data_IF_076670345295
#
_entry.id   IF_076670345295
#
_cell.length_a   1.000
_cell.length_b   1.000
_cell.length_c   1.000
_cell.angle_alpha   90.00
_cell.angle_beta   90.00
_cell.angle_gamma   90.00
#
_symmetry.space_group_name_H-M   'P 1'
#
loop_
_entity.id
_entity.type
_entity.pdbx_description
1 polymer ?
#
# COMPACT_ATOMS: atom_id res chain seq x y z
N UNK A 1 -17.79 -2.14 7.93
CA UNK A 1 -17.76 -1.13 7.29
C UNK A 1 -17.81 0.34 7.84
N UNK A 2 -17.62 0.78 9.46
CA UNK A 2 -17.31 1.94 9.99
C UNK A 2 -15.53 2.12 10.26
N UNK A 3 -15.08 1.08 10.40
CA UNK A 3 -13.51 1.39 10.94
C UNK A 3 -13.36 1.46 9.06
N UNK A 4 -13.37 0.79 8.27
CA UNK A 4 -12.21 0.85 7.02
C UNK A 4 -12.77 2.52 6.94
N UNK A 5 -13.46 3.10 7.06
CA UNK A 5 -13.87 4.56 6.67
C UNK A 5 -13.47 5.70 7.20
N UNK A 6 -12.99 5.49 8.58
CA UNK A 6 -11.91 5.62 9.36
C UNK A 6 -10.76 5.90 8.92
N UNK A 7 -10.13 4.95 9.36
CA UNK A 7 -8.91 4.44 8.14
C UNK A 7 -8.60 5.65 7.45
N UNK A 8 -9.28 5.18 6.39
CA UNK A 8 -8.75 6.23 4.93
C UNK A 8 -9.30 7.54 5.14
N UNK A 9 -10.02 8.07 5.89
CA UNK A 9 -10.37 9.21 6.52
C UNK A 9 -9.44 9.77 6.76
N UNK A 10 -8.98 8.99 7.94
CA UNK A 10 -7.33 9.38 8.74
C UNK A 10 -6.19 9.55 7.29
N UNK A 11 -6.12 8.60 6.68
CA UNK A 11 -4.85 8.80 5.77
C UNK A 11 -5.20 9.88 4.93
N UNK A 12 -6.11 10.08 4.44
CA UNK A 12 -6.41 11.29 3.29
C UNK A 12 -6.32 12.42 4.16
N UNK A 13 -6.61 12.46 4.82
CA UNK A 13 -6.50 13.42 5.99
C UNK A 13 -5.22 14.26 6.35
N UNK A 14 -4.39 13.57 6.68
CA UNK A 14 -2.92 13.03 6.59
C UNK A 14 -2.21 13.72 5.65
N UNK A 15 -2.67 12.84 4.43
CA UNK A 15 -1.75 13.21 3.24
C UNK A 15 -2.10 14.71 2.18
N UNK A 16 -3.18 15.42 2.70
CA UNK A 16 -3.78 16.19 1.99
C UNK A 16 -3.24 17.29 3.02
N UNK A 17 -3.43 17.27 4.29
CA UNK A 17 -2.64 17.97 5.15
C UNK A 17 -1.19 18.57 4.88
N UNK A 18 -0.67 17.53 4.22
CA UNK A 18 0.88 17.27 3.77
C UNK A 18 0.84 18.16 2.87
N UNK A 19 -0.09 17.78 1.86
CA UNK A 19 0.11 18.42 0.24
C UNK A 19 -0.01 20.20 0.56
N UNK A 20 -0.64 20.48 1.51
CA UNK A 20 -1.01 21.67 2.23
C UNK A 20 -0.21 22.41 2.35
N UNK A 21 0.58 22.18 3.67
CA UNK A 21 1.61 22.50 4.29
C UNK A 21 2.66 23.14 3.14
N UNK A 22 2.86 21.70 1.96
CA UNK A 22 4.18 22.08 1.08
C UNK A 22 3.61 23.13 0.07
N UNK A 23 2.73 23.14 -0.04
CA UNK A 23 1.89 24.05 -0.77
C UNK A 23 2.36 25.54 -0.24
N UNK A 24 1.81 25.63 0.89
CA UNK A 24 2.02 26.65 1.37
C UNK A 24 3.80 26.99 1.61
N UNK A 25 4.30 26.25 1.98
CA UNK A 25 6.19 26.92 1.70
C UNK A 25 6.46 27.14 0.91
N UNK A 26 6.00 26.65 -0.62
CA UNK A 26 6.26 26.66 -1.84
C UNK A 26 5.90 28.00 -2.26
N UNK A 27 4.65 28.59 -1.97
CA UNK A 27 4.39 30.09 -2.17
C UNK A 27 5.20 31.03 -1.52
N UNK A 28 4.99 30.98 -0.38
CA UNK A 28 6.07 31.77 0.55
C UNK A 28 7.28 31.71 -0.37
N UNK A 29 8.09 30.70 -0.39
CA UNK A 29 10.12 30.78 -1.18
C UNK A 29 9.48 31.68 -2.27
N UNK A 30 8.33 31.30 -3.55
CA UNK A 30 8.60 31.87 -4.66
C UNK A 30 8.01 33.17 -4.48
N UNK A 31 7.07 33.37 -3.58
CA UNK A 31 6.65 34.64 -3.77
C UNK A 31 8.05 35.77 -3.13
N UNK A 32 8.58 35.40 -1.91
CA UNK A 32 9.97 36.26 -1.62
C UNK A 32 10.84 35.88 -2.65
N UNK A 33 11.07 35.30 -3.87
CA UNK A 33 12.14 34.93 -4.50
C UNK A 33 11.90 36.01 -5.91
N UNK A 34 10.78 36.04 -5.97
CA UNK A 34 10.35 36.89 -7.06
C UNK A 34 10.25 38.88 -6.84
N UNK A 35 10.11 38.96 -5.06
CA UNK A 35 10.28 39.59 -4.50
C UNK A 35 11.86 40.36 -4.91
N UNK A 36 12.72 39.55 -4.23
CA UNK A 36 14.09 39.75 -3.75
C UNK A 36 14.68 40.12 -5.62
N UNK A 37 14.57 39.36 -6.47
CA UNK A 37 14.63 39.37 -8.15
C UNK A 37 14.47 41.05 -8.82
N UNK A 38 13.26 41.26 -8.22
CA UNK A 38 12.51 42.61 -8.42
C UNK A 38 13.55 43.58 -7.71
N UNK A 39 13.96 43.64 -6.71
CA UNK A 39 14.94 44.52 -6.12
C UNK A 39 15.84 44.60 -6.81
N UNK A 40 16.34 43.58 -6.73
CA UNK A 40 17.78 43.62 -7.62
C UNK A 40 17.52 44.40 -9.01
N UNK A 41 16.11 43.92 -10.03
CA UNK A 41 16.56 44.91 -11.29
C UNK A 41 16.28 46.40 -11.01
N UNK A 42 15.63 46.75 -10.00
CA UNK A 42 15.51 47.89 -9.25
C UNK A 42 16.60 48.98 -9.08
N UNK A 43 17.44 48.19 -7.97
CA UNK A 43 18.50 48.28 -7.15
C UNK A 43 19.86 48.84 -9.14
N UNK A 44 19.99 47.78 -10.32
CA UNK A 44 20.23 47.78 -11.33
C UNK A 44 19.93 48.91 -12.00
N UNK A 45 18.71 49.34 -12.32
CA UNK A 45 18.18 50.82 -12.48
C UNK A 45 18.55 51.77 -12.00
N UNK A 46 18.39 51.93 -10.92
CA UNK A 46 18.70 53.15 -9.85
C UNK A 46 19.89 53.45 -10.06
N UNK A 47 20.84 52.92 -9.89
CA UNK A 47 22.71 52.62 -10.26
C UNK A 47 22.51 53.22 -11.95
N UNK A 48 22.26 52.67 -12.71
CA UNK A 48 22.23 53.64 -14.27
C UNK A 48 21.55 54.71 -14.68
N UNK A 49 20.31 55.31 -13.69
CA UNK A 49 19.48 56.39 -13.49
C UNK A 49 20.83 57.33 -12.95
N UNK A 50 21.64 57.04 -11.72
CA UNK A 50 23.11 57.44 -11.01
C UNK A 50 23.77 58.24 -11.82
N UNK A 51 24.46 56.88 -12.67
CA UNK A 51 25.09 56.86 -14.07
C UNK A 51 25.07 58.38 -15.53
N UNK A 52 23.59 58.03 -15.54
CA UNK A 52 23.23 58.73 -16.65
C UNK A 52 23.15 60.13 -15.89
N UNK A 53 22.56 60.64 -14.97
CA UNK A 53 22.87 61.85 -14.43
C UNK A 53 23.74 62.36 -13.42
N UNK A 54 24.68 61.95 -13.25
CA UNK A 54 25.98 62.41 -12.74
C UNK A 54 27.12 62.61 -13.59
N UNK A 55 27.10 61.09 -14.72
CA UNK A 55 28.45 60.93 -14.91
C UNK A 55 28.33 61.22 -16.83
N UNK A 56 27.16 62.08 -17.15
CA UNK A 56 27.30 62.51 -18.78
C UNK A 56 28.31 63.32 -18.71
N UNK A 57 29.09 64.12 -17.92
CA UNK A 57 30.45 65.04 -18.54
C UNK A 57 31.62 63.98 -18.43
N UNK A 58 31.47 62.69 -17.90
CA UNK A 58 32.70 61.90 -17.74
C UNK A 58 32.77 60.89 -18.66
N UNK A 59 31.26 60.52 -19.62
CA UNK A 59 31.42 59.23 -20.47
C UNK A 59 31.55 59.29 -21.75
N UNK A 60 32.33 58.48 -22.44
CA UNK A 60 32.32 58.71 -23.66
C UNK A 60 30.85 58.53 -24.67
N UNK A 61 30.72 58.92 -25.22
CA UNK A 61 29.57 59.00 -26.68
C UNK A 61 28.97 57.62 -26.44
N UNK A 62 30.06 56.32 -26.43
CA UNK A 62 29.65 55.02 -26.49
C UNK A 62 29.14 54.43 -25.12
N UNK A 63 29.53 54.76 -23.88
CA UNK A 63 29.35 54.62 -23.32
C UNK A 63 28.07 54.78 -22.16
N UNK A 64 28.00 56.31 -22.92
CA UNK A 64 27.00 56.89 -22.56
C UNK A 64 25.39 56.48 -23.14
N UNK A 65 25.49 56.11 -24.39
CA UNK A 65 24.66 55.59 -25.17
C UNK A 65 23.98 54.00 -24.58
N UNK A 66 25.27 53.70 -24.06
CA UNK A 66 24.70 51.71 -23.18
C UNK A 66 24.24 52.12 -22.12
N UNK A 67 24.04 53.19 -21.30
CA UNK A 67 23.48 53.54 -20.02
C UNK A 67 22.29 54.13 -20.56
N UNK A 68 22.33 54.71 -21.14
CA UNK A 68 20.92 55.11 -21.55
C UNK A 68 19.43 53.97 -22.19
N UNK A 69 20.47 53.34 -23.19
CA UNK A 69 19.58 52.23 -23.37
C UNK A 69 19.63 50.84 -22.25
N UNK A 70 20.34 51.10 -21.32
CA UNK A 70 19.99 50.16 -20.23
C UNK A 70 18.93 50.93 -18.94
N UNK A 71 18.83 52.16 -18.79
CA UNK A 71 17.53 52.60 -18.59
C UNK A 71 16.31 52.72 -19.44
N UNK A 72 16.38 52.49 -20.43
CA UNK A 72 15.19 52.52 -21.23
C UNK A 72 14.39 51.07 -21.25
N UNK A 73 15.14 50.10 -21.23
CA UNK A 73 14.94 48.64 -21.37
C UNK A 73 14.39 48.01 -19.86
N UNK A 74 14.89 49.25 -18.56
CA UNK A 74 14.43 48.17 -17.43
C UNK A 74 13.05 48.76 -17.10
N UNK A 75 12.38 48.43 -15.75
CA UNK A 75 11.50 48.43 -14.98
C UNK A 75 11.11 49.96 -15.31
N UNK A 76 9.46 50.58 -15.38
CA UNK A 76 9.14 51.90 -15.12
C UNK A 76 9.24 52.24 -13.68
N UNK A 77 10.19 53.70 -13.68
CA UNK A 77 10.07 53.94 -12.46
C UNK A 77 8.65 54.46 -11.92
N UNK A 78 8.10 55.17 -10.62
CA UNK A 78 6.82 56.19 -10.51
C UNK A 78 7.97 56.99 -9.89
N UNK A 79 8.42 57.49 -9.11
CA UNK A 79 9.19 58.36 -8.74
C UNK A 79 11.02 57.94 -8.65
N UNK A 80 11.83 59.04 -8.80
CA UNK A 80 13.29 59.13 -8.68
C UNK A 80 13.73 60.40 -7.96
N UNK A 81 14.39 59.94 -6.51
CA UNK A 81 14.73 61.21 -6.10
C UNK A 81 16.60 61.22 -6.04
N UNK A 82 16.91 62.33 -5.94
CA UNK A 82 18.18 62.83 -5.79
C UNK A 82 18.63 63.72 -4.80
N UNK A 83 18.66 63.39 -3.49
CA UNK A 83 19.14 63.84 -2.29
C UNK A 83 20.76 64.25 -1.72
N UNK A 84 20.93 65.37 -2.08
CA UNK A 84 22.61 65.67 -2.12
C UNK A 84 22.62 65.34 -0.30
N UNK A 85 23.45 64.77 0.29
CA UNK A 85 23.42 64.31 1.39
C UNK A 85 24.74 64.88 2.42
N UNK A 86 25.32 66.37 1.66
CA UNK A 86 26.29 67.15 2.42
C UNK A 86 26.13 67.96 3.37
N UNK A 87 24.27 68.01 3.57
CA UNK A 87 23.48 68.64 4.85
C UNK A 87 22.71 67.62 5.34
N UNK A 88 23.15 67.04 6.54
CA UNK A 88 22.72 65.56 6.98
C UNK A 88 21.20 65.96 7.63
N UNK A 89 20.78 67.37 8.20
CA UNK A 89 19.93 67.42 8.97
C UNK A 89 18.94 67.74 7.90
N UNK A 90 19.22 68.22 6.61
CA UNK A 90 17.73 68.42 5.41
C UNK A 90 18.01 66.87 4.60
N UNK A 91 18.84 66.51 4.74
CA UNK A 91 19.06 65.11 3.76
C UNK A 91 18.08 64.30 4.96
N UNK A 92 17.99 63.89 6.02
CA UNK A 92 17.44 63.34 7.31
C UNK A 92 15.49 63.81 6.63
N UNK A 93 15.34 64.86 6.96
CA UNK A 93 14.15 65.59 6.61
C UNK A 93 13.38 64.83 5.26
N UNK A 94 14.23 64.85 4.29
CA UNK A 94 13.81 64.51 2.95
C UNK A 94 13.57 63.07 3.11
N UNK A 95 14.62 61.88 3.62
CA UNK A 95 14.55 60.55 3.82
C UNK A 95 13.55 60.12 4.32
N UNK A 96 12.85 61.05 5.50
CA UNK A 96 12.32 60.47 6.71
C UNK A 96 10.98 60.44 5.82
N UNK A 97 10.41 60.93 4.65
CA UNK A 97 9.44 60.86 4.25
C UNK A 97 8.81 59.19 3.53
N UNK A 98 10.02 58.12 3.56
CA UNK A 98 9.92 56.93 2.69
C UNK A 98 10.97 56.38 3.62
N UNK A 99 11.79 56.78 4.49
CA UNK A 99 12.83 55.47 4.72
C UNK A 99 12.55 55.35 6.72
N UNK A 100 12.18 55.03 7.27
CA UNK A 100 12.91 54.41 9.37
C UNK A 100 13.88 55.43 9.19
N UNK A 101 14.27 55.29 10.52
CA UNK A 101 15.27 56.11 11.40
C UNK A 101 16.51 54.75 11.32
N UNK A 102 16.33 53.57 11.16
CA UNK A 102 17.08 52.76 11.26
C UNK A 102 17.58 52.55 9.44
N UNK A 103 16.89 52.59 8.42
CA UNK A 103 17.16 52.82 7.41
C UNK A 103 18.14 53.91 7.07
N UNK A 104 17.69 55.37 6.90
CA UNK A 104 18.44 55.81 7.31
C UNK A 104 19.63 55.75 7.46
N UNK A 105 20.29 55.29 8.80
CA UNK A 105 21.72 55.48 9.20
C UNK A 105 22.19 54.14 8.59
N UNK A 106 21.35 53.31 8.02
CA UNK A 106 22.11 51.94 7.05
C UNK A 106 22.56 52.56 5.71
N UNK A 107 21.40 53.55 5.06
CA UNK A 107 21.96 54.36 4.13
C UNK A 107 23.43 55.17 4.01
N UNK A 108 23.37 55.62 5.50
CA UNK A 108 24.30 56.47 5.36
C UNK A 108 25.69 55.26 5.75
N UNK A 109 25.61 54.64 6.80
CA UNK A 109 26.44 53.40 6.10
C UNK A 109 26.47 52.51 5.21
N UNK A 110 26.35 53.33 3.74
CA UNK A 110 26.31 52.79 2.50
C UNK A 110 25.90 51.47 2.46
N UNK A 111 25.04 51.13 2.58
CA UNK A 111 24.30 50.02 2.49
C UNK A 111 22.95 50.29 1.51
N UNK A 112 22.88 49.12 1.10
CA UNK A 112 21.75 49.76 -0.34
C UNK A 112 19.99 48.56 0.84
N UNK A 113 19.31 49.82 0.74
CA UNK A 113 18.73 49.71 1.22
C UNK A 113 17.36 49.46 0.22
N UNK A 114 16.41 48.28 0.30
CA UNK A 114 14.90 48.04 -0.37
C UNK A 114 13.79 48.32 0.69
N UNK A 115 12.92 48.95 0.71
CA UNK A 115 12.20 49.67 1.28
C UNK A 115 10.86 50.05 0.91
N UNK A 116 9.62 49.23 1.32
CA UNK A 116 8.26 49.43 0.46
C UNK A 116 7.33 50.89 1.20
N UNK A 117 6.70 51.35 0.18
CA UNK A 117 5.71 52.92 0.52
C UNK A 117 4.29 52.31 0.30
N UNK A 118 3.75 51.61 0.84
CA UNK A 118 1.90 51.42 0.51
C UNK A 118 1.90 50.24 -0.14
N UNK A 119 2.00 50.75 -1.57
CA UNK A 119 2.04 50.04 -2.74
C UNK A 119 3.35 50.09 -3.87
N UNK A 120 4.06 50.92 -3.41
CA UNK A 120 5.50 51.07 -4.11
C UNK A 120 6.14 50.07 -3.46
N UNK A 121 7.41 50.02 -4.09
CA UNK A 121 8.51 49.10 -3.60
C UNK A 121 9.76 49.82 -4.23
N UNK A 122 10.36 50.37 -3.04
CA UNK A 122 11.86 51.31 -3.60
C UNK A 122 13.25 50.49 -3.05
N UNK A 123 14.23 51.28 -3.96
CA UNK A 123 15.52 50.98 -3.78
C UNK A 123 16.36 51.92 -3.29
N UNK A 124 16.80 52.49 -2.66
CA UNK A 124 18.27 53.49 -2.18
C UNK A 124 19.50 53.27 -1.68
N UNK A 125 20.56 53.79 -2.38
CA UNK A 125 21.53 53.75 -2.01
C UNK A 125 22.67 55.30 -1.86
N UNK A 126 23.78 55.20 -1.80
CA UNK A 126 24.62 56.54 -1.63
C UNK A 126 25.09 56.27 -2.82
N UNK A 127 25.50 57.12 -3.61
CA UNK A 127 26.72 57.91 -5.18
C UNK A 127 27.05 58.71 -5.11
N UNK A 128 28.44 58.60 -4.90
CA UNK A 128 29.70 59.26 -5.03
C UNK A 128 30.28 60.26 -6.52
N UNK A 129 29.81 61.36 -6.40
CA UNK A 129 29.97 62.17 -7.81
C UNK A 129 30.86 63.16 -7.33
N UNK A 130 31.63 63.50 -8.30
CA UNK A 130 32.87 64.64 -8.10
C UNK A 130 31.93 66.19 -7.63
N UNK A 131 31.21 66.11 -8.32
CA UNK A 131 29.86 67.26 -7.27
C UNK A 131 29.39 67.13 -5.68
N UNK A 132 29.73 65.89 -5.11
CA UNK A 132 29.31 65.51 -4.12
C UNK A 132 28.57 64.31 -4.11
N UNK A 133 28.08 64.03 -2.72
CA UNK A 133 27.23 63.21 -2.69
C UNK A 133 25.88 62.74 -2.57
N UNK A 134 25.43 61.72 -2.83
CA UNK A 134 23.78 61.47 -3.35
C UNK A 134 23.20 60.47 -2.73
N UNK A 135 22.36 60.40 -2.17
CA UNK A 135 21.37 59.85 -1.85
C UNK A 135 19.97 59.45 -3.27
N UNK A 136 20.48 58.62 -3.48
CA UNK A 136 19.62 58.15 -4.51
C UNK A 136 18.67 57.01 -4.06
N UNK A 137 17.00 57.48 -4.44
CA UNK A 137 15.94 56.82 -4.44
C UNK A 137 15.11 56.53 -5.64
N UNK A 138 15.05 55.58 -5.92
CA UNK A 138 14.11 54.96 -6.92
C UNK A 138 13.28 54.07 -6.25
N UNK A 139 11.46 54.50 -6.80
CA UNK A 139 10.43 53.70 -6.50
C UNK A 139 9.55 53.47 -7.66
N UNK A 140 9.18 52.41 -7.62
CA UNK A 140 8.50 51.33 -8.68
C UNK A 140 6.71 50.86 -8.53
N UNK A 141 6.21 51.20 -8.79
CA UNK A 141 4.52 50.64 -8.70
C UNK A 141 4.50 49.39 -9.46
N UNK A 142 4.62 48.36 -9.07
CA UNK A 142 4.79 46.96 -9.78
C UNK A 142 3.35 46.39 -9.70
N UNK A 143 2.43 46.55 -10.70
CA UNK A 143 1.62 45.41 -10.49
C UNK A 143 1.40 44.21 -10.77
N UNK A 144 2.37 44.21 -11.57
CA UNK A 144 2.94 42.84 -12.15
C UNK A 144 3.47 41.30 -11.20
N UNK A 145 4.59 42.24 -9.80
CA UNK A 145 4.04 41.02 -8.95
C UNK A 145 3.00 41.01 -8.03
N UNK A 146 1.95 41.62 -8.27
CA UNK A 146 0.68 41.36 -7.48
C UNK A 146 -0.04 40.14 -8.17
N UNK A 147 0.06 40.46 -9.88
CA UNK A 147 -1.03 39.41 -11.06
C UNK A 147 0.38 38.03 -10.84
N UNK A 148 1.78 38.24 -10.72
CA UNK A 148 2.83 36.98 -10.49
C UNK A 148 1.88 36.27 -9.11
N UNK A 149 1.83 36.59 -8.31
CA UNK A 149 1.09 36.01 -6.66
C UNK A 149 -0.01 35.67 -7.14
N UNK A 150 -0.96 36.35 -7.23
CA UNK A 150 -2.22 36.29 -8.01
C UNK A 150 -2.22 34.58 -8.55
N UNK A 151 -1.71 34.59 -9.98
CA UNK A 151 -1.63 33.63 -10.57
C UNK A 151 -1.20 32.46 -9.57
N UNK A 152 0.14 32.84 -9.05
CA UNK A 152 0.98 31.39 -8.53
C UNK A 152 -0.02 30.81 -7.65
N UNK A 153 -0.96 32.15 -6.78
CA UNK A 153 -1.91 31.16 -5.69
C UNK A 153 -3.06 30.50 -6.46
N UNK A 154 -3.72 31.20 -7.70
CA UNK A 154 -4.85 30.52 -8.31
C UNK A 154 -4.26 29.00 -8.86
N UNK A 155 -2.70 29.25 -9.02
CA UNK A 155 -2.58 27.75 -9.98
C UNK A 155 -1.82 27.01 -8.71
N UNK A 156 -1.98 26.85 -7.71
CA UNK A 156 -1.18 26.09 -6.44
C UNK A 156 -2.61 25.69 -6.21
N UNK A 157 -4.05 26.46 -5.84
CA UNK A 157 -5.23 25.96 -5.48
C UNK A 157 -5.81 24.98 -6.01
N UNK A 158 -5.41 25.44 -7.19
CA UNK A 158 -6.13 24.19 -8.52
C UNK A 158 -5.30 23.00 -8.02
N UNK A 159 -3.92 23.04 -8.33
CA UNK A 159 -2.91 21.82 -8.13
C UNK A 159 -3.67 20.86 -6.88
N UNK A 160 -3.50 22.03 -5.68
CA UNK A 160 -3.84 21.18 -4.28
C UNK A 160 -5.16 20.51 -4.56
N UNK A 161 -6.27 20.97 -5.10
CA UNK A 161 -7.46 20.66 -5.30
C UNK A 161 -8.07 19.21 -5.88
N UNK A 162 -6.83 19.54 -7.19
CA UNK A 162 -6.95 18.16 -8.32
C UNK A 162 -5.98 16.92 -7.03
N UNK A 163 -4.89 17.25 -6.82
CA UNK A 163 -4.07 16.49 -5.76
C UNK A 163 -5.08 15.70 -5.03
N UNK A 164 -5.66 16.65 -4.24
CA UNK A 164 -6.58 16.30 -2.82
C UNK A 164 -8.05 15.13 -3.80
N UNK A 165 -8.44 15.07 -5.15
CA UNK A 165 -9.31 14.84 -5.80
C UNK A 165 -8.67 13.35 -5.94
N UNK A 166 -7.69 13.03 -6.49
CA UNK A 166 -7.29 12.07 -6.91
C UNK A 166 -6.63 11.11 -5.70
N UNK A 167 -5.81 11.84 -4.79
CA UNK A 167 -5.37 10.95 -3.46
C UNK A 167 -7.25 10.59 -3.14
N UNK A 168 -7.79 11.25 -3.03
CA UNK A 168 -9.70 10.20 -2.41
C UNK A 168 -10.06 9.48 -3.02
N UNK A 169 -10.19 9.67 -4.25
CA UNK A 169 -10.20 8.91 -5.22
C UNK A 169 -9.48 7.30 -5.19
N UNK A 170 -8.30 7.45 -5.06
CA UNK A 170 -7.14 6.50 -4.80
C UNK A 170 -7.66 5.39 -3.34
N UNK A 171 -7.78 5.95 -2.30
CA UNK A 171 -7.86 6.00 -1.20
C UNK A 171 -9.27 5.32 -1.37
N UNK A 172 -10.23 5.61 -2.26
CA UNK A 172 -11.56 5.04 -1.68
C UNK A 172 -11.70 3.77 -2.25
N UNK A 173 -10.63 3.80 -3.60
CA UNK A 173 -10.81 2.35 -4.19
C UNK A 173 -9.38 1.36 -3.83
N UNK A 174 -9.15 1.94 -2.94
CA UNK A 174 -7.91 0.64 -1.93
C UNK A 174 -9.24 0.54 -0.75
N UNK A 175 -9.65 1.42 0.22
CA UNK A 175 -10.35 0.92 0.60
C UNK A 175 -11.20 -0.14 0.91
N UNK A 176 -12.53 -0.25 -0.39
CA UNK A 176 -12.71 -0.86 -0.93
C UNK A 176 -12.37 -2.53 -1.11
N UNK A 177 -11.24 -2.44 -1.75
CA UNK A 177 -10.48 -3.52 -2.09
C UNK A 177 -10.31 -4.59 -0.94
N UNK A 178 -9.62 -3.86 0.04
CA UNK A 178 -9.10 -4.49 1.38
C UNK A 178 -9.92 -4.78 1.84
N UNK A 179 -11.32 -4.01 2.66
CA UNK A 179 -12.20 -4.13 3.31
C UNK A 179 -13.13 -5.43 2.28
N UNK A 180 -12.95 -5.47 1.54
CA UNK A 180 -13.73 -6.86 0.90
C UNK A 180 -13.01 -8.18 1.30
N UNK A 181 -11.70 -7.97 1.19
CA UNK A 181 -10.79 -8.97 1.33
C UNK A 181 -10.91 -9.20 3.01
N UNK A 182 -10.66 -8.40 3.95
CA UNK A 182 -10.59 -8.67 5.38
C UNK A 182 -12.17 -9.31 5.67
N UNK A 183 -13.49 -9.19 5.40
CA UNK A 183 -14.64 -9.34 5.73
C UNK A 183 -14.86 -10.85 5.09
N UNK A 184 -14.12 -11.20 3.43
CA UNK A 184 -14.20 -12.58 3.11
C UNK A 184 -13.39 -13.76 3.97
N UNK A 185 -12.45 -12.94 4.82
CA UNK A 185 -11.62 -13.86 5.31
C UNK A 185 -11.87 -13.49 7.05
N UNK A 186 -12.74 -12.44 7.47
CA UNK A 186 -13.42 -13.23 8.88
C UNK A 186 -14.82 -13.86 8.62
N UNK A 187 -15.22 -13.47 7.65
CA UNK A 187 -16.76 -14.61 7.38
C UNK A 187 -15.96 -16.08 7.41
N UNK A 188 -14.94 -16.24 6.91
CA UNK A 188 -14.02 -17.47 7.02
C UNK A 188 -13.89 -18.22 7.95
N UNK A 189 -13.26 -17.27 8.53
CA UNK A 189 -12.56 -17.42 10.08
C UNK A 189 -13.90 -18.00 10.62
N UNK A 190 -15.00 -16.87 10.81
CA UNK A 190 -16.32 -17.37 11.81
C UNK A 190 -17.08 -19.04 11.47
N UNK A 191 -17.27 -18.89 9.99
CA UNK A 191 -17.30 -20.18 9.58
C UNK A 191 -16.90 -21.40 10.07
N UNK A 192 -15.05 -21.13 10.11
CA UNK A 192 -14.30 -22.81 10.56
C UNK A 192 -14.90 -22.66 12.04
N UNK A 193 -14.89 -21.59 12.33
CA UNK A 193 -15.17 -21.75 14.25
C UNK A 193 -16.60 -22.19 14.55
N UNK A 194 -17.28 -21.64 13.89
CA UNK A 194 -18.80 -22.46 13.72
C UNK A 194 -19.00 -23.96 13.48
N UNK A 195 -18.49 -24.13 12.57
CA UNK A 195 -18.43 -25.98 11.74
C UNK A 195 -17.70 -26.08 12.83
N UNK A 196 -16.84 -26.30 13.29
CA UNK A 196 -15.51 -27.05 13.84
C UNK A 196 -16.14 -27.33 15.36
N UNK A 197 -16.85 -26.05 16.15
CA UNK A 197 -17.92 -26.28 16.78
C UNK A 197 -18.69 -27.29 16.82
N UNK A 198 -19.83 -27.26 15.96
CA UNK A 198 -20.71 -28.43 15.87
C UNK A 198 -20.39 -29.89 15.52
N UNK A 199 -19.28 -29.90 14.84
CA UNK A 199 -18.01 -31.44 14.59
C UNK A 199 -18.11 -32.00 15.79
N UNK A 200 -17.91 -31.30 16.89
CA UNK A 200 -16.99 -31.53 18.13
C UNK A 200 -18.27 -31.88 19.56
N UNK A 201 -18.90 -30.69 19.04
CA UNK A 201 -20.15 -31.26 20.04
C UNK A 201 -20.98 -32.28 19.48
N UNK A 202 -21.31 -32.64 18.33
CA UNK A 202 -22.12 -33.25 17.34
C UNK A 202 -21.63 -35.09 18.53
N UNK A 203 -20.60 -35.48 18.86
CA UNK A 203 -19.71 -37.05 19.60
C UNK A 203 -19.70 -36.56 20.80
N UNK A 204 -19.91 -34.88 21.39
CA UNK A 204 -19.95 -35.50 23.12
C UNK A 204 -21.29 -35.18 23.25
N UNK A 205 -22.33 -34.93 22.34
CA UNK A 205 -24.12 -35.60 22.60
C UNK A 205 -24.23 -36.50 22.86
N UNK A 206 -23.69 -37.35 21.39
CA UNK A 206 -23.73 -38.30 21.63
C UNK A 206 -22.95 -39.40 22.93
N UNK A 207 -21.88 -39.15 23.34
CA UNK A 207 -21.38 -39.41 24.76
C UNK A 207 -22.04 -39.30 25.73
N UNK A 208 -22.27 -38.36 25.82
CA UNK A 208 -23.66 -37.68 26.50
C UNK A 208 -24.95 -38.80 26.80
N UNK A 209 -25.50 -38.86 26.01
CA UNK A 209 -26.75 -39.33 26.16
C UNK A 209 -25.88 -40.88 26.01
N UNK A 210 -25.40 -41.25 25.83
CA UNK A 210 -24.42 -43.19 26.02
C UNK A 210 -24.57 -43.27 27.23
N UNK A 211 -23.70 -41.87 28.22
CA UNK A 211 -23.76 -42.04 29.81
C UNK A 211 -25.00 -41.64 30.13
N UNK A 212 -25.80 -41.34 30.46
CA UNK A 212 -27.24 -40.96 30.97
C UNK A 212 -28.22 -42.73 31.14
N UNK A 213 -28.25 -42.97 29.37
CA UNK A 213 -28.45 -44.42 29.58
C UNK A 213 -27.84 -45.26 29.92
N UNK A 214 -26.75 -45.37 30.28
CA UNK A 214 -25.99 -46.23 31.42
C UNK A 214 -26.33 -46.00 33.07
N UNK A 215 -26.37 -44.73 33.37
CA UNK A 215 -26.72 -44.31 34.53
C UNK A 215 -28.19 -44.35 34.97
N UNK A 216 -29.30 -44.53 34.10
CA UNK A 216 -31.09 -44.79 34.11
C UNK A 216 -31.19 -46.46 33.65
N UNK A 217 -30.61 -46.89 33.46
CA UNK A 217 -30.70 -48.44 32.97
C UNK A 217 -30.08 -49.03 34.22
N UNK A 218 -30.97 -50.09 34.13
CA UNK A 218 -29.73 -51.26 35.13
C UNK A 218 -29.55 -52.40 34.07
N UNK A 219 -28.36 -52.20 33.12
CA UNK A 219 -28.15 -52.80 32.33
C UNK A 219 -27.12 -53.92 32.79
N UNK A 220 -27.36 -55.16 31.56
CA UNK A 220 -26.84 -56.42 31.71
C UNK A 220 -24.49 -56.25 31.44
N UNK A 221 -24.13 -56.76 32.10
CA UNK A 221 -22.40 -56.74 31.73
C UNK A 221 -22.57 -56.51 30.45
N UNK A 222 -22.91 -57.09 29.33
CA UNK A 222 -22.82 -56.95 28.16
C UNK A 222 -22.96 -55.59 27.32
N UNK A 223 -23.96 -55.37 27.90
CA UNK A 223 -24.57 -53.98 27.31
C UNK A 223 -23.71 -52.96 28.18
N UNK A 224 -23.45 -52.20 29.23
CA UNK A 224 -22.47 -51.59 29.65
C UNK A 224 -20.96 -51.74 28.71
N UNK A 225 -20.16 -52.67 28.53
CA UNK A 225 -19.32 -53.21 27.38
C UNK A 225 -20.05 -53.06 25.93
N UNK A 226 -21.21 -52.59 25.40
CA UNK A 226 -21.47 -52.00 24.04
C UNK A 226 -21.45 -50.35 24.32
N UNK A 227 -21.92 -49.74 25.62
CA UNK A 227 -21.98 -48.54 25.79
C UNK A 227 -20.43 -47.84 25.82
N UNK A 228 -19.59 -48.23 26.49
CA UNK A 228 -18.40 -48.03 26.59
C UNK A 228 -17.30 -48.35 25.49
N UNK A 229 -17.66 -49.04 24.45
CA UNK A 229 -17.13 -49.43 22.82
C UNK A 229 -17.44 -48.32 21.99
N UNK A 230 -19.21 -47.05 22.47
CA UNK A 230 -19.50 -46.25 21.36
C UNK A 230 -19.11 -45.36 22.19
N UNK A 231 -18.47 -45.00 23.40
CA UNK A 231 -18.09 -43.53 23.89
C UNK A 231 -16.74 -43.51 23.82
N UNK A 232 -16.25 -44.86 23.56
CA UNK A 232 -14.44 -45.27 23.28
C UNK A 232 -14.73 -44.74 21.83
N UNK A 233 -15.46 -45.00 20.74
CA UNK A 233 -15.44 -44.84 19.50
C UNK A 233 -15.93 -42.77 19.07
N UNK A 234 -16.65 -42.58 19.92
CA UNK A 234 -17.22 -41.14 19.98
C UNK A 234 -15.81 -40.66 20.12
N UNK A 235 -15.37 -40.30 21.39
CA UNK A 235 -14.03 -39.99 21.86
C UNK A 235 -13.23 -40.21 21.21
N UNK A 236 -12.59 -41.49 20.26
CA UNK A 236 -11.74 -41.27 19.16
C UNK A 236 -12.18 -40.68 17.98
N UNK A 237 -13.28 -40.11 17.58
CA UNK A 237 -13.92 -39.21 16.31
C UNK A 237 -13.54 -37.58 16.60
N UNK A 238 -13.24 -37.77 18.39
CA UNK A 238 -13.19 -36.00 18.54
C UNK A 238 -11.46 -36.29 18.64
N UNK A 239 -10.87 -37.33 18.99
CA UNK A 239 -8.92 -36.61 18.90
C UNK A 239 -8.37 -36.69 17.73
N UNK A 240 -9.55 -37.06 16.34
CA UNK A 240 -9.42 -37.07 15.02
C UNK A 240 -9.69 -36.06 14.34
N UNK A 241 -10.80 -35.22 14.87
CA UNK A 241 -11.19 -34.20 14.40
C UNK A 241 -10.05 -32.71 14.64
N UNK A 242 -9.97 -33.01 16.60
CA UNK A 242 -8.52 -31.90 16.77
C UNK A 242 -7.92 -31.92 16.06
N UNK A 243 -6.99 -33.19 15.90
CA UNK A 243 -5.80 -33.42 15.14
C UNK A 243 -5.99 -32.48 13.64
N UNK A 244 -6.89 -32.90 12.84
CA UNK A 244 -7.05 -32.28 11.67
C UNK A 244 -7.12 -30.64 11.62
N UNK A 245 -8.40 -30.44 12.37
CA UNK A 245 -8.27 -28.63 13.03
C UNK A 245 -6.78 -28.22 12.84
N UNK A 246 -6.07 -28.69 14.17
CA UNK A 246 -4.70 -28.18 14.47
C UNK A 246 -3.59 -28.20 13.72
N UNK A 247 -3.70 -29.26 12.66
CA UNK A 247 -3.01 -29.34 11.43
C UNK A 247 -3.51 -28.65 10.23
N UNK A 248 -5.00 -28.05 10.39
CA UNK A 248 -5.10 -26.63 9.52
C UNK A 248 -4.79 -25.30 9.99
N UNK A 249 -4.93 -25.53 11.08
CA UNK A 249 -4.88 -23.93 11.82
C UNK A 249 -2.70 -23.87 11.81
N UNK A 250 -2.44 -24.92 11.68
CA UNK A 250 -0.86 -24.56 11.43
C UNK A 250 -0.46 -24.38 9.85
N UNK A 251 -1.21 -24.97 9.18
CA UNK A 251 -1.31 -24.60 7.61
C UNK A 251 -1.28 -23.52 7.42
N UNK A 252 -2.61 -22.74 8.17
CA UNK A 252 -3.11 -21.58 7.60
C UNK A 252 -1.66 -20.45 8.11
N UNK A 253 -1.54 -20.53 9.25
CA UNK A 253 -0.84 -19.64 10.07
C UNK A 253 0.60 -19.67 10.49
N UNK A 254 1.03 -20.48 10.40
CA UNK A 254 2.47 -21.21 11.14
C UNK A 254 3.37 -20.74 9.42
N UNK A 255 4.43 -19.88 9.98
CA UNK A 255 5.62 -20.19 9.10
C UNK A 255 6.23 -20.78 9.04
N UNK A 256 6.79 -20.99 7.42
CA UNK A 256 7.46 -22.44 6.88
C UNK A 256 8.47 -22.39 7.44
N UNK A 257 8.76 -23.23 8.39
CA UNK A 257 10.39 -23.55 9.59
C UNK A 257 11.16 -23.32 7.94
N UNK A 258 12.00 -22.70 8.02
CA UNK A 258 13.45 -22.86 6.65
C UNK A 258 13.97 -23.99 6.78
N UNK A 259 14.57 -24.30 8.42
CA UNK A 259 15.91 -25.42 8.83
C UNK A 259 14.85 -26.60 8.04
N UNK A 260 13.50 -27.09 8.16
CA UNK A 260 12.70 -28.38 7.97
C UNK A 260 12.49 -28.49 6.36
N UNK A 261 13.48 -27.33 6.16
CA UNK A 261 12.81 -27.67 4.30
C UNK A 261 14.09 -28.30 3.35
N UNK A 262 13.38 -29.25 2.80
CA UNK A 262 14.86 -30.45 2.06
C UNK A 262 14.47 -30.45 1.01
N UNK A 263 15.28 -31.13 -0.18
CA UNK A 263 15.38 -31.73 -1.69
C UNK A 263 14.82 -33.21 -0.97
N UNK A 264 13.34 -33.11 -1.66
CA UNK A 264 12.78 -34.30 -1.64
C UNK A 264 12.72 -34.97 -2.65
N UNK A 265 12.85 -36.24 -3.22
CA UNK A 265 12.39 -36.94 -4.68
C UNK A 265 10.74 -37.25 -4.77
N UNK A 266 9.88 -36.72 -5.80
CA UNK A 266 8.54 -36.68 -5.48
C UNK A 266 7.75 -38.33 -5.29
N UNK A 267 8.54 -39.17 -5.98
CA UNK A 267 8.28 -40.47 -6.13
C UNK A 267 8.19 -40.99 -4.96
N UNK A 268 8.85 -40.93 -3.96
CA UNK A 268 9.49 -41.24 -2.80
C UNK A 268 8.68 -41.21 -1.52
N UNK A 269 7.52 -40.41 -1.75
CA UNK A 269 6.60 -39.45 -1.29
C UNK A 269 5.15 -40.59 -1.84
N UNK A 270 5.44 -40.34 -3.08
CA UNK A 270 3.81 -41.29 -3.67
C UNK A 270 4.30 -42.58 -3.40
N UNK A 271 5.41 -43.30 -3.54
CA UNK A 271 5.57 -44.45 -3.14
C UNK A 271 4.88 -45.05 -2.25
N UNK A 272 4.68 -44.37 -0.78
CA UNK A 272 3.69 -44.59 0.29
C UNK A 272 2.26 -45.09 0.22
N UNK A 273 1.82 -43.71 -1.08
CA UNK A 273 -0.16 -43.60 -1.09
C UNK A 273 -0.15 -44.82 -2.25
N UNK A 274 0.78 -45.60 -2.36
CA UNK A 274 0.75 -46.70 -3.87
C UNK A 274 -0.10 -47.87 -2.89
N UNK A 275 -1.63 -48.32 -3.07
CA UNK A 275 -1.83 -49.60 -2.69
C UNK A 275 -2.81 -49.91 -4.04
N UNK A 276 -3.22 -51.47 -3.72
CA UNK A 276 -3.86 -52.00 -5.01
C UNK A 276 -4.81 -51.22 -6.30
N UNK A 277 -5.24 -50.04 -5.52
CA UNK A 277 -6.41 -49.47 -6.82
C UNK A 277 -5.78 -47.75 -6.66
N UNK A 278 -4.39 -47.76 -6.60
CA UNK A 278 -3.36 -46.43 -6.97
C UNK A 278 -2.86 -46.77 -7.72
N UNK A 279 -2.36 -46.53 -9.14
CA UNK A 279 -1.04 -46.34 -10.21
C UNK A 279 -0.58 -45.60 -10.34
N UNK A 280 1.01 -45.59 -10.15
CA UNK A 280 2.05 -44.23 -10.21
C UNK A 280 2.60 -44.21 -11.49
N UNK A 281 2.45 -43.45 -12.35
CA UNK A 281 3.08 -43.29 -13.78
C UNK A 281 4.23 -41.82 -13.44
N UNK A 282 5.27 -42.52 -13.68
CA UNK A 282 6.30 -41.08 -13.70
C UNK A 282 7.14 -41.10 -15.26
N UNK A 283 6.50 -40.09 -16.02
CA UNK A 283 6.95 -39.51 -17.24
C UNK A 283 8.61 -38.82 -16.57
N UNK A 284 8.47 -37.77 -15.86
CA UNK A 284 9.65 -37.27 -15.74
C UNK A 284 9.95 -36.90 -13.91
N UNK A 285 10.82 -37.45 -13.10
CA UNK A 285 10.07 -37.45 -11.56
C UNK A 285 11.61 -36.35 -11.91
N UNK A 286 11.22 -35.54 -10.48
CA UNK A 286 12.07 -34.36 -9.82
C UNK A 286 12.00 -34.00 -8.55
N UNK A 287 13.15 -33.68 -7.78
CA UNK A 287 12.87 -33.31 -6.83
C UNK A 287 12.90 -31.85 -6.34
N UNK A 288 11.37 -32.05 -5.63
CA UNK A 288 11.26 -30.23 -4.54
C UNK A 288 11.80 -29.93 -3.47
N UNK A 289 11.86 -28.61 -2.89
CA UNK A 289 12.23 -28.01 -1.53
C UNK A 289 10.97 -27.76 -0.82
N UNK A 290 10.74 -29.09 0.18
CA UNK A 290 9.96 -29.03 0.80
C UNK A 290 10.43 -29.74 2.10
N UNK A 291 9.41 -29.31 3.39
CA UNK A 291 8.78 -29.75 4.75
C UNK A 291 8.20 -30.96 3.94
N UNK A 292 8.83 -32.55 4.47
CA UNK A 292 8.54 -33.92 4.10
C UNK A 292 7.33 -34.32 4.99
N UNK A 293 6.90 -33.43 6.09
CA UNK A 293 5.89 -33.95 6.75
C UNK A 293 4.68 -33.45 6.06
N UNK A 294 4.48 -32.31 5.81
CA UNK A 294 3.34 -31.88 5.52
C UNK A 294 3.19 -31.63 3.73
N UNK A 295 4.12 -32.13 3.15
CA UNK A 295 3.99 -32.36 1.75
C UNK A 295 3.19 -33.59 1.64
N UNK A 296 3.81 -34.73 2.50
CA UNK A 296 3.33 -36.11 3.17
C UNK A 296 1.76 -35.76 3.04
N UNK A 297 1.27 -34.60 4.08
CA UNK A 297 0.10 -34.63 4.34
C UNK A 297 -1.21 -33.75 3.35
N UNK A 298 -0.24 -33.04 2.41
CA UNK A 298 -0.93 -32.72 1.60
C UNK A 298 -1.31 -33.37 0.45
N UNK A 299 -0.33 -34.40 -0.12
CA UNK A 299 -0.63 -35.58 -0.59
C UNK A 299 -1.39 -36.38 -0.74
N UNK A 300 -1.50 -37.16 0.95
CA UNK A 300 -2.24 -38.12 1.14
C UNK A 300 -3.57 -37.52 1.29
N UNK A 301 -4.11 -36.81 1.28
CA UNK A 301 -5.74 -35.69 1.73
C UNK A 301 -5.85 -35.96 0.19
N UNK A 302 -5.26 -35.32 -1.38
CA UNK A 302 -5.50 -35.68 -2.37
C UNK A 302 -5.81 -37.04 -2.83
N UNK A 303 -4.72 -37.77 -2.46
CA UNK A 303 -4.67 -39.22 -3.07
C UNK A 303 -6.13 -39.82 -2.60
N UNK A 304 -5.99 -40.13 -0.94
CA UNK A 304 -7.06 -40.32 -0.36
C UNK A 304 -8.69 -39.78 -0.78
N UNK A 305 -8.80 -38.57 -1.42
CA UNK A 305 -10.02 -37.92 -1.72
C UNK A 305 -10.01 -38.41 -3.02
N UNK A 306 -9.22 -39.22 -4.15
CA UNK A 306 -9.25 -39.91 -5.20
C UNK A 306 -9.79 -41.53 -5.06
N UNK A 307 -9.19 -41.87 -4.05
CA UNK A 307 -9.61 -43.22 -3.69
C UNK A 307 -11.25 -43.22 -3.24
N UNK A 308 -11.22 -42.21 -2.21
CA UNK A 308 -12.90 -42.54 -1.95
C UNK A 308 -13.97 -42.26 -2.58
N UNK A 309 -13.62 -41.61 -3.24
CA UNK A 309 -15.01 -41.30 -4.71
C UNK A 309 -14.45 -41.65 -5.97
N UNK A 310 -13.74 -42.89 -6.15
CA UNK A 310 -13.66 -43.23 -7.53
C UNK A 310 -14.62 -44.22 -7.22
N UNK A 311 -14.82 -44.18 -6.69
CA UNK A 311 -16.09 -45.49 -6.61
C UNK A 311 -15.70 -47.34 -7.18
N UNK A 312 -14.57 -47.64 -6.98
CA UNK A 312 -14.10 -48.62 -6.93
C UNK A 312 -12.85 -48.62 -8.45
N UNK A 313 -13.03 -47.41 -8.84
CA UNK A 313 -12.53 -47.21 -10.37
C UNK A 313 -10.60 -46.70 -9.91
N UNK A 314 -9.68 -47.22 -10.47
CA UNK A 314 -8.21 -46.74 -10.03
C UNK A 314 -8.03 -45.48 -10.11
N UNK A 315 -7.44 -44.92 -9.25
CA UNK A 315 -6.93 -43.34 -9.02
C UNK A 315 -5.37 -43.53 -9.91
N UNK A 316 -4.83 -42.67 -10.74
CA UNK A 316 -3.16 -42.31 -11.60
C UNK A 316 -3.39 -41.72 -11.47
N UNK A 317 -1.53 -41.72 -10.70
CA UNK A 317 -1.06 -40.87 -10.29
C UNK A 317 0.05 -40.29 -11.22
N UNK A 318 0.42 -39.15 -11.73
CA UNK A 318 1.73 -38.59 -12.81
C UNK A 318 2.40 -37.99 -12.31
N UNK A 319 3.51 -38.00 -12.44
CA UNK A 319 4.72 -36.83 -12.30
C UNK A 319 5.07 -36.64 -13.94
N UNK A 320 4.80 -35.85 -13.69
CA UNK A 320 5.93 -34.62 -15.00
C UNK A 320 5.82 -33.33 -14.55
N UNK A 321 7.78 -33.31 -14.45
CA UNK A 321 8.12 -32.03 -13.65
C UNK A 321 7.38 -30.76 -14.72
N UNK A 322 6.98 -29.67 -14.23
CA UNK A 322 7.09 -29.02 -12.62
C UNK A 322 5.62 -29.92 -12.41
N UNK A 323 4.92 -30.53 -12.77
CA UNK A 323 3.28 -31.28 -11.98
C UNK A 323 3.08 -32.55 -11.62
N UNK A 324 2.67 -32.64 -10.42
CA UNK A 324 1.70 -33.39 -9.96
C UNK A 324 0.04 -33.38 -10.59
N UNK A 325 -0.20 -34.50 -11.15
CA UNK A 325 -1.73 -34.22 -11.49
C UNK A 325 -2.38 -36.30 -10.65
N UNK A 326 -3.23 -36.19 -10.12
CA UNK A 326 -3.89 -37.42 -9.51
C UNK A 326 -5.08 -36.95 -10.32
N UNK A 327 -5.51 -38.61 -10.64
CA UNK A 327 -6.86 -38.22 -11.66
C UNK A 327 -7.70 -39.53 -11.22
N UNK A 328 -8.95 -39.38 -10.59
CA UNK A 328 -9.84 -40.51 -10.54
C UNK A 328 -11.07 -40.69 -11.53
N UNK A 329 -11.55 -41.69 -12.09
CA UNK A 329 -12.75 -41.60 -12.70
C UNK A 329 -14.22 -42.05 -12.06
N UNK A 330 -14.14 -41.14 -11.01
CA UNK A 330 -15.11 -41.27 -10.10
C UNK A 330 -16.82 -41.01 -10.02
N UNK A 331 -17.31 -40.34 -9.14
CA UNK A 331 -18.44 -39.40 -9.37
C UNK A 331 -18.38 -38.06 -9.78
N UNK A 332 -17.67 -37.71 -9.49
CA UNK A 332 -17.28 -36.29 -9.84
C UNK A 332 -17.12 -35.24 -9.13
N UNK A 333 -17.36 -33.92 -9.64
CA UNK A 333 -17.87 -32.83 -8.58
C UNK A 333 -18.51 -31.39 -9.53
N UNK A 334 -19.97 -31.45 -9.13
CA UNK A 334 -20.64 -30.36 -9.84
C UNK A 334 -19.97 -29.07 -9.90
N UNK A 335 -19.87 -28.33 -11.13
CA UNK A 335 -19.56 -27.17 -11.53
C UNK A 335 -20.20 -25.94 -10.28
N UNK A 336 -20.98 -25.97 -9.87
CA UNK A 336 -21.35 -24.87 -9.03
C UNK A 336 -20.67 -24.87 -7.68
N UNK A 337 -20.04 -26.42 -7.34
CA UNK A 337 -19.76 -27.14 -6.35
C UNK A 337 -17.80 -26.59 -6.19
N UNK A 338 -17.06 -26.50 -7.36
CA UNK A 338 -15.72 -26.58 -7.85
C UNK A 338 -15.22 -25.58 -7.22
N UNK A 339 -15.86 -24.37 -7.31
CA UNK A 339 -15.20 -22.91 -6.28
C UNK A 339 -15.37 -23.03 -4.76
N UNK A 340 -16.01 -24.57 -4.45
CA UNK A 340 -15.94 -24.55 -3.07
C UNK A 340 -15.45 -25.58 -2.20
N UNK A 341 -15.30 -26.63 -3.06
CA UNK A 341 -14.36 -27.85 -2.59
C UNK A 341 -13.36 -27.34 -1.86
N UNK A 342 -12.76 -26.61 -1.58
CA UNK A 342 -11.70 -26.09 -1.30
C UNK A 342 -11.53 -25.00 0.12
N UNK A 343 -12.95 -25.29 0.50
CA UNK A 343 -13.35 -24.29 1.68
C UNK A 343 -13.47 -25.06 2.87
N UNK A 344 -12.94 -24.78 4.20
CA UNK A 344 -13.01 -25.94 5.37
C UNK A 344 -14.33 -26.23 5.76
N UNK A 345 -14.81 -27.60 6.03
CA UNK A 345 -16.06 -28.25 6.18
C UNK A 345 -17.20 -28.43 4.80
N UNK A 346 -16.57 -27.72 3.57
CA UNK A 346 -17.82 -28.00 2.81
C UNK A 346 -17.61 -29.02 1.76
N UNK A 347 -18.73 -29.98 1.63
CA UNK A 347 -18.49 -30.86 1.14
C UNK A 347 -19.87 -30.62 -0.08
N UNK A 348 -19.80 -31.01 -1.37
CA UNK A 348 -20.35 -31.44 -2.75
C UNK A 348 -21.67 -31.59 -2.68
N UNK A 349 -22.51 -31.20 -3.28
CA UNK A 349 -23.81 -31.80 -3.40
C UNK A 349 -24.07 -33.17 -3.61
N UNK A 350 -23.54 -33.53 -4.62
CA UNK A 350 -23.38 -35.26 -4.98
C UNK A 350 -22.79 -35.98 -4.48
N UNK A 351 -22.28 -35.53 -2.88
CA UNK A 351 -21.75 -37.02 -2.20
C UNK A 351 -22.45 -37.78 -1.36
N UNK A 352 -23.25 -37.62 -1.29
CA UNK A 352 -24.35 -38.74 -0.12
C UNK A 352 -23.83 -38.88 0.81
N UNK A 353 -24.08 -40.27 1.64
CA UNK A 353 -23.70 -40.64 2.50
C UNK A 353 -22.33 -41.22 2.71
N UNK A 354 -21.38 -40.80 1.66
CA UNK A 354 -20.00 -41.00 1.89
C UNK A 354 -19.22 -40.00 3.05
N UNK A 355 -18.75 -40.95 3.87
CA UNK A 355 -18.16 -40.03 5.41
C UNK A 355 -16.55 -39.37 4.60
N UNK A 356 -17.13 -37.91 6.01
CA UNK A 356 -15.97 -36.83 5.30
C UNK A 356 -16.79 -35.72 6.05
N UNK A 357 -15.84 -34.73 6.61
CA UNK A 357 -15.80 -33.87 7.35
C UNK A 357 -15.59 -32.45 6.71
N UNK A 358 -14.71 -32.51 5.32
CA UNK A 358 -14.52 -31.58 4.18
C UNK A 358 -13.50 -30.66 4.45
N UNK A 359 -12.58 -31.10 5.38
CA UNK A 359 -11.15 -30.25 5.99
C UNK A 359 -10.04 -30.57 5.43
N UNK A 360 -9.95 -31.95 4.59
CA UNK A 360 -8.75 -32.27 3.95
C UNK A 360 -8.04 -31.89 2.58
N UNK A 361 -9.27 -31.46 1.89
CA UNK A 361 -9.12 -30.70 0.89
C UNK A 361 -8.78 -28.79 1.06
N UNK A 362 -9.34 -28.52 2.07
CA UNK A 362 -8.71 -27.02 2.85
C UNK A 362 -7.58 -27.16 3.23
N UNK A 363 -6.89 -28.21 3.55
CA UNK A 363 -5.41 -28.59 3.71
C UNK A 363 -4.80 -28.78 3.32
N UNK A 364 -5.00 -29.98 2.26
CA UNK A 364 -4.25 -30.10 1.44
C UNK A 364 -3.67 -28.15 0.47
N UNK A 365 -4.61 -27.85 -0.34
CA UNK A 365 -4.83 -26.42 -0.50
C UNK A 365 -3.82 -25.18 0.05
N UNK A 366 -4.22 -25.18 1.82
CA UNK A 366 -3.55 -24.56 2.77
C UNK A 366 -2.01 -24.76 2.84
N UNK A 367 -1.23 -25.92 2.63
CA UNK A 367 -0.41 -26.51 2.68
C UNK A 367 0.41 -26.28 1.36
N UNK A 368 0.15 -26.54 0.56
CA UNK A 368 0.58 -26.16 -1.27
C UNK A 368 0.54 -24.50 -1.00
N UNK A 369 -0.25 -23.91 -1.30
CA UNK A 369 0.19 -22.45 -1.28
C UNK A 369 0.84 -21.62 -0.52
N UNK A 370 1.02 -22.07 0.82
CA UNK A 370 2.05 -22.04 1.95
C UNK A 370 3.90 -22.32 1.72
N UNK A 371 4.01 -23.31 0.74
CA UNK A 371 4.75 -23.94 -0.06
C UNK A 371 4.97 -23.00 -1.48
N UNK A 372 4.18 -22.11 -1.91
CA UNK A 372 4.23 -21.37 -2.96
C UNK A 372 3.90 -22.00 -3.88
N UNK A 373 3.13 -23.30 -4.11
CA UNK A 373 3.03 -24.21 -4.82
C UNK A 373 1.42 -23.74 -5.64
N UNK A 374 1.13 -24.23 -6.60
CA UNK A 374 -0.69 -23.78 -7.08
C UNK A 374 -1.20 -25.09 -7.29
N UNK A 375 -2.36 -25.19 -6.43
CA UNK A 375 -2.87 -26.31 -6.96
C UNK A 375 -4.33 -25.93 -7.64
N UNK A 376 -5.01 -26.74 -8.87
CA UNK A 376 -5.88 -26.72 -9.62
C UNK A 376 -6.64 -28.35 -9.71
N UNK A 377 -8.45 -27.98 -10.00
CA UNK A 377 -8.90 -28.75 -10.14
C UNK A 377 -9.75 -28.96 -11.87
N UNK A 378 -10.03 -29.90 -12.52
CA UNK A 378 -10.87 -29.94 -13.26
C UNK A 378 -11.42 -31.09 -12.89
N UNK A 379 -13.20 -31.40 -12.80
CA UNK A 379 -14.29 -32.38 -12.83
C UNK A 379 -15.41 -32.15 -13.48
N UNK A 380 -15.89 -33.36 -14.38
CA UNK A 380 -16.79 -33.19 -14.76
C UNK A 380 -17.80 -34.51 -13.94
N UNK A 381 -19.34 -34.36 -13.55
CA UNK A 381 -19.98 -35.12 -12.85
C UNK A 381 -20.01 -36.61 -13.85
N UNK A 382 -20.25 -37.35 -12.63
CA UNK A 382 -19.95 -39.17 -13.52
C UNK A 382 -18.45 -39.53 -14.54
N UNK A 383 -17.83 -38.46 -14.31
CA UNK A 383 -16.71 -38.53 -15.49
C UNK A 383 -15.04 -38.44 -14.48
N UNK A 384 -15.76 -38.53 -13.26
CA UNK A 384 -14.53 -38.31 -12.41
C UNK A 384 -13.44 -36.43 -12.07
N UNK A 385 -12.43 -36.75 -11.20
CA UNK A 385 -12.01 -35.32 -10.96
C UNK A 385 -10.68 -35.88 -11.13
N UNK A 386 -9.87 -34.66 -11.36
CA UNK A 386 -8.00 -34.46 -11.54
C UNK A 386 -8.14 -33.33 -11.22
N UNK A 387 -6.54 -33.94 -9.85
CA UNK A 387 -6.46 -32.24 -9.16
C UNK A 387 -4.96 -32.52 -9.47
N UNK A 388 -4.41 -31.04 -9.86
CA UNK A 388 -3.16 -30.81 -10.58
C UNK A 388 -2.34 -30.09 -9.67
N UNK A 389 -1.16 -30.33 -8.90
CA UNK A 389 -0.57 -29.27 -8.17
C UNK A 389 1.06 -29.21 -9.17
N UNK A 390 1.09 -27.50 -9.29
CA UNK A 390 2.26 -27.29 -9.79
C UNK A 390 3.41 -26.63 -9.00
N UNK A 391 4.23 -27.16 -8.81
CA UNK A 391 5.58 -26.96 -7.61
C UNK A 391 6.52 -25.95 -8.34
N UNK A 392 7.02 -24.79 -7.30
CA UNK A 392 7.36 -23.58 -7.61
C UNK A 392 8.77 -23.79 -7.57
N UNK A 393 9.69 -24.76 -7.12
CA UNK A 393 10.80 -24.75 -6.61
C UNK A 393 11.05 -26.37 -6.87
N UNK A 394 11.42 -26.55 -8.43
CA UNK A 394 11.74 -27.97 -8.42
C UNK A 394 12.93 -28.17 -9.22
N UNK A 395 13.95 -28.79 -8.57
CA UNK A 395 15.33 -29.16 -8.88
C UNK A 395 15.71 -30.45 -10.38
#
# INVERSE_FOLDING_TARGET
MKIGKKISLLYSGITIGLVVITAIIFYICASRYTEDIYYSYLEEKAHALAEEKFSEDELDSVRYHNVVLRRQNSIPTSKELFINIADRDAAVKQLSCYLDSDEIERLFANQVINFKEGQEVGTAFVYYDNTGTFAVLVLSRNPFIDDINRTLLIGLLILVGLAAFVLYLISRLYALRVLDRIDKDYQAEKMFVNNASHEINNPLTAIQGECEVALMMNCQPEEYKTILRRIQQETGRIIVIMKELLQFSHARNGRIDTDNLQWILLSEILERECTDNVQLQIARDFQIKADSELLHIAIHNLVSNAVKYSDGNPVVITIRQPELIIQDLGIGIPDADINRIFQPFYRASNIGSVSGRGIGLALAKSIFERMGDRITVSSQVDAGTTFKVIFSYTG
#
